data_IF_495068743764
#
_entry.id   IF_495068743764
#
_cell.length_a   1.000
_cell.length_b   1.000
_cell.length_c   1.000
_cell.angle_alpha   90.00
_cell.angle_beta   90.00
_cell.angle_gamma   90.00
#
_symmetry.space_group_name_H-M   'P 1'
#
loop_
_entity.id
_entity.type
_entity.pdbx_description
1 polymer ?
#
# COMPACT_ATOMS: atom_id res chain seq x y z
N UNK A 1 25.80 27.15 -6.22
CA UNK A 1 25.12 27.06 -7.06
C UNK A 1 24.75 27.83 -8.40
N UNK A 2 25.65 27.51 -9.68
CA UNK A 2 25.47 28.10 -10.15
C UNK A 2 24.78 28.08 -11.70
N UNK A 3 24.42 28.81 -12.38
CA UNK A 3 23.38 28.80 -13.84
C UNK A 3 23.32 27.51 -14.29
N UNK A 4 24.56 27.05 -14.18
CA UNK A 4 25.24 26.15 -14.82
C UNK A 4 24.53 24.61 -14.32
N UNK A 5 24.94 24.41 -12.95
CA UNK A 5 24.92 23.50 -12.25
C UNK A 5 22.66 23.29 -12.59
N UNK A 6 22.04 24.81 -12.66
CA UNK A 6 20.42 24.22 -12.32
C UNK A 6 20.34 23.89 -13.84
N UNK A 7 20.78 24.51 -14.75
CA UNK A 7 20.68 24.09 -16.07
C UNK A 7 20.80 22.34 -16.49
N UNK A 8 21.41 21.83 -15.48
CA UNK A 8 21.98 20.55 -15.79
C UNK A 8 20.74 19.80 -14.95
N UNK A 9 20.52 20.17 -14.05
CA UNK A 9 19.48 19.51 -12.51
C UNK A 9 18.45 19.88 -14.04
N UNK A 10 17.91 20.76 -14.11
CA UNK A 10 16.57 21.13 -15.12
C UNK A 10 16.42 19.98 -16.80
N UNK A 11 17.49 19.49 -16.90
CA UNK A 11 17.20 18.89 -18.02
C UNK A 11 17.67 17.29 -17.57
N UNK A 12 17.94 16.89 -16.62
CA UNK A 12 17.90 15.70 -15.84
C UNK A 12 16.12 15.54 -15.93
N UNK A 13 15.84 16.49 -14.35
CA UNK A 13 14.38 16.18 -14.45
C UNK A 13 13.50 16.10 -15.94
N UNK A 14 13.82 17.12 -16.73
CA UNK A 14 13.23 17.03 -18.04
C UNK A 14 13.00 15.33 -18.88
N UNK A 15 14.22 14.93 -18.45
CA UNK A 15 14.80 13.74 -19.16
C UNK A 15 14.14 12.41 -18.24
N UNK A 16 13.91 12.65 -16.93
CA UNK A 16 13.53 11.76 -16.38
C UNK A 16 11.62 11.50 -16.64
N UNK A 17 11.33 12.74 -16.45
CA UNK A 17 9.59 12.84 -16.84
C UNK A 17 9.12 12.46 -18.46
N UNK A 18 10.22 12.59 -19.33
CA UNK A 18 9.85 12.23 -20.77
C UNK A 18 9.89 10.48 -20.86
N UNK A 19 11.15 10.62 -20.11
CA UNK A 19 11.11 9.01 -20.03
C UNK A 19 9.72 8.23 -19.44
N UNK A 20 9.41 8.92 -18.06
CA UNK A 20 7.91 8.25 -17.43
C UNK A 20 6.51 8.56 -18.21
N UNK A 21 6.82 9.80 -19.23
CA UNK A 21 5.87 10.06 -20.58
C UNK A 21 5.63 8.73 -21.28
N UNK A 22 7.18 8.26 -21.62
CA UNK A 22 7.52 7.07 -22.46
C UNK A 22 8.01 7.68 -24.33
N UNK A 23 8.24 9.05 -23.74
CA UNK A 23 9.07 9.67 -25.18
C UNK A 23 9.97 8.40 -25.54
N UNK A 24 10.06 7.97 -27.14
CA UNK A 24 10.60 6.89 -27.43
C UNK A 24 12.11 7.23 -27.42
N UNK A 25 12.70 8.26 -28.06
CA UNK A 25 14.12 8.49 -27.62
C UNK A 25 14.99 8.44 -26.28
N UNK A 26 13.99 8.73 -25.11
CA UNK A 26 14.61 8.70 -24.27
C UNK A 26 13.83 7.38 -23.34
N UNK A 27 12.62 7.00 -23.56
CA UNK A 27 12.35 5.38 -22.98
C UNK A 27 13.72 4.22 -22.72
N UNK A 28 13.92 4.12 -22.01
CA UNK A 28 15.03 2.68 -21.73
C UNK A 28 13.89 1.53 -22.12
N UNK A 29 14.67 0.39 -23.19
CA UNK A 29 13.54 -0.46 -23.84
C UNK A 29 13.07 -1.12 -22.74
N UNK A 30 14.30 -1.91 -21.86
CA UNK A 30 13.72 -2.84 -20.47
C UNK A 30 12.94 -2.20 -18.98
N UNK A 31 12.47 -1.43 -19.65
CA UNK A 31 11.81 -0.28 -18.51
C UNK A 31 10.19 -0.04 -19.22
N UNK A 32 10.03 0.23 -20.75
CA UNK A 32 9.08 0.52 -21.45
C UNK A 32 7.71 0.02 -20.99
N UNK A 33 7.79 -1.74 -21.10
CA UNK A 33 6.42 -2.61 -20.69
C UNK A 33 6.20 -1.86 -19.27
N UNK A 34 6.77 -1.85 -18.40
CA UNK A 34 6.28 -1.50 -17.02
C UNK A 34 5.98 -0.25 -17.24
N UNK A 35 6.50 0.58 -17.46
CA UNK A 35 5.90 2.02 -17.20
C UNK A 35 4.49 2.17 -18.32
N UNK A 36 4.93 1.82 -19.81
CA UNK A 36 3.29 1.90 -19.85
C UNK A 36 2.42 0.83 -19.79
N UNK A 37 2.25 0.15 -19.18
CA UNK A 37 1.38 -0.77 -18.13
C UNK A 37 0.91 0.11 -17.10
N UNK A 38 1.64 0.49 -16.00
CA UNK A 38 1.47 1.15 -15.17
C UNK A 38 0.60 2.69 -15.76
N UNK A 39 1.21 3.70 -17.12
CA UNK A 39 0.65 4.75 -17.04
C UNK A 39 -0.82 4.37 -17.76
N UNK A 40 -1.59 3.42 -18.12
CA UNK A 40 -2.45 3.11 -18.75
C UNK A 40 -3.76 3.39 -17.55
N UNK A 41 -3.13 3.02 -15.91
CA UNK A 41 -3.73 3.31 -14.70
C UNK A 41 -4.17 4.88 -14.61
N UNK A 42 -3.27 6.23 -14.79
CA UNK A 42 -3.10 6.74 -14.53
C UNK A 42 -1.45 7.65 -14.50
N UNK A 43 -1.52 8.92 -14.56
CA UNK A 43 0.06 9.85 -14.35
C UNK A 43 0.21 10.55 -12.76
N UNK A 44 -0.86 9.84 -11.60
CA UNK A 44 -0.29 10.70 -10.38
C UNK A 44 0.62 10.11 -9.54
N UNK A 45 1.18 9.02 -9.81
CA UNK A 45 2.19 8.43 -9.66
C UNK A 45 4.05 9.06 -10.29
N UNK A 46 3.68 9.95 -11.28
CA UNK A 46 4.71 10.24 -11.61
C UNK A 46 5.88 10.96 -10.85
N UNK A 47 5.72 11.85 -9.96
CA UNK A 47 6.22 12.28 -9.35
C UNK A 47 7.21 10.98 -8.40
N UNK A 48 6.32 9.87 -7.73
CA UNK A 48 7.70 8.70 -6.85
C UNK A 48 8.39 8.04 -8.27
N UNK A 49 7.80 8.04 -9.34
CA UNK A 49 8.67 7.23 -10.46
C UNK A 49 9.86 8.02 -10.62
N UNK A 50 10.02 9.29 -10.80
CA UNK A 50 10.93 10.09 -11.05
C UNK A 50 12.37 10.17 -9.98
N UNK A 51 12.07 10.29 -8.89
CA UNK A 51 12.44 9.80 -7.57
C UNK A 51 13.35 8.21 -8.11
N UNK A 52 12.49 7.30 -7.74
CA UNK A 52 13.16 6.46 -8.49
C UNK A 52 14.11 5.98 -9.89
N UNK A 53 13.71 6.59 -10.89
CA UNK A 53 14.39 7.22 -11.73
C UNK A 53 16.04 7.95 -11.37
N UNK A 54 16.29 8.59 -10.33
CA UNK A 54 16.74 9.59 -9.71
C UNK A 54 18.00 8.61 -8.86
N UNK A 55 17.64 7.44 -8.26
CA UNK A 55 17.88 6.42 -7.34
C UNK A 55 18.99 5.48 -8.17
N UNK A 56 17.85 5.24 -9.67
CA UNK A 56 18.58 4.60 -10.88
C UNK A 56 20.00 4.58 -11.55
N UNK A 57 19.61 6.29 -11.74
CA UNK A 57 20.69 7.42 -12.73
C UNK A 57 21.68 7.94 -11.50
N UNK A 58 21.62 7.98 -10.39
CA UNK A 58 22.98 8.15 -8.95
C UNK A 58 23.83 7.87 -9.71
N UNK A 59 24.79 8.29 -8.57
CA UNK A 59 26.56 7.72 -8.82
C UNK A 59 26.63 6.72 -8.23
N UNK A 60 25.68 6.16 -7.37
CA UNK A 60 25.52 5.19 -6.36
C UNK A 60 24.46 3.69 -7.15
N UNK A 61 24.19 4.13 -8.19
CA UNK A 61 23.65 3.22 -8.96
C UNK A 61 22.39 2.12 -7.67
N UNK A 62 22.22 2.87 -6.73
CA UNK A 62 21.04 1.84 -5.99
C UNK A 62 19.93 1.19 -5.74
N UNK A 63 19.07 1.66 -7.10
CA UNK A 63 18.32 0.98 -8.05
C UNK A 63 18.95 0.40 -9.28
N UNK A 64 19.09 -1.15 -9.18
CA UNK A 64 18.96 -1.62 -10.20
C UNK A 64 18.17 -1.79 -11.62
N UNK A 65 18.72 -2.19 -12.80
CA UNK A 65 17.74 -2.47 -13.62
C UNK A 65 16.26 -3.27 -13.13
N UNK A 66 16.42 -4.22 -12.85
CA UNK A 66 15.58 -5.22 -12.08
C UNK A 66 14.71 -4.59 -10.79
N UNK A 67 15.45 -4.40 -10.31
CA UNK A 67 14.71 -3.58 -8.63
C UNK A 67 13.90 -2.94 -9.22
N UNK A 68 14.15 -1.57 -10.30
CA UNK A 68 13.45 -0.93 -11.01
C UNK A 68 12.07 -0.82 -11.56
N UNK A 69 12.42 -2.07 -12.39
CA UNK A 69 11.15 -2.49 -13.12
C UNK A 69 10.08 -3.40 -12.06
N UNK A 70 10.77 -3.69 -10.79
CA UNK A 70 9.83 -4.46 -10.17
C UNK A 70 9.21 -3.73 -9.17
N UNK A 71 9.82 -2.14 -9.11
CA UNK A 71 9.31 -1.24 -8.32
C UNK A 71 7.93 -0.75 -8.85
N UNK A 72 8.57 -0.61 -10.38
CA UNK A 72 7.03 0.02 -11.47
C UNK A 72 5.99 -1.19 -11.26
N UNK A 73 5.92 -2.38 -11.40
CA UNK A 73 5.13 -3.14 -11.16
C UNK A 73 4.70 -3.44 -9.60
N UNK A 74 5.62 -3.00 -8.71
CA UNK A 74 4.73 -2.88 -7.50
C UNK A 74 3.58 -1.48 -7.05
N UNK A 75 3.82 -0.63 -7.84
CA UNK A 75 3.12 0.70 -8.00
C UNK A 75 2.15 0.30 -8.74
N UNK A 76 2.13 -0.15 -9.89
CA UNK A 76 1.17 -1.29 -10.48
C UNK A 76 0.24 -1.97 -9.82
N UNK A 77 0.37 -2.59 -9.32
CA UNK A 77 -0.30 -3.82 -8.70
C UNK A 77 -0.66 -3.03 -7.28
N UNK A 78 -0.14 -2.08 -6.61
CA UNK A 78 -1.12 -0.92 -5.79
C UNK A 78 -2.24 -0.26 -6.24
N UNK A 79 -2.13 0.28 -7.45
CA UNK A 79 -2.99 1.37 -7.99
C UNK A 79 -3.94 -0.19 -8.60
N UNK A 80 -3.88 -1.11 -9.32
CA UNK A 80 -5.02 -1.96 -9.70
C UNK A 80 -5.81 -2.29 -8.73
N UNK A 81 -4.95 -3.42 -7.64
CA UNK A 81 -5.73 -3.75 -6.36
C UNK A 81 -6.84 -2.90 -5.81
N UNK A 82 -6.20 -1.97 -5.73
CA UNK A 82 -7.01 -0.75 -4.71
C UNK A 82 -8.60 -0.16 -6.15
N UNK A 83 -8.06 -0.25 -7.36
CA UNK A 83 -9.30 -0.03 -8.15
C UNK A 83 -10.27 -0.80 -8.23
N UNK A 84 -9.60 -2.34 -8.47
CA UNK A 84 -10.20 -3.64 -7.98
C UNK A 84 -11.26 -3.76 -7.13
N UNK A 85 -10.73 -3.11 -5.87
CA UNK A 85 -11.83 -2.90 -4.37
C UNK A 85 -12.46 -1.96 -4.71
N UNK A 86 -12.82 -0.95 -5.91
CA UNK A 86 -13.66 0.42 -5.29
C UNK A 86 -12.90 1.39 -4.54
N UNK A 87 -11.92 1.12 -4.08
CA UNK A 87 -11.13 2.66 -3.23
C UNK A 87 -11.08 3.85 -3.38
N UNK A 88 -11.44 4.43 -2.29
CA UNK A 88 -10.89 5.93 -3.42
C UNK A 88 -9.37 5.86 -3.75
N UNK A 89 -9.68 7.27 -4.20
CA UNK A 89 -8.28 7.91 -5.29
C UNK A 89 -7.77 9.33 -4.93
N UNK A 90 -8.40 10.14 -4.21
CA UNK A 90 -8.93 11.32 -4.19
C UNK A 90 -7.53 12.05 -3.82
N UNK A 91 -6.55 11.14 -3.07
CA UNK A 91 -5.35 11.26 -1.84
C UNK A 91 -4.13 11.13 -2.94
N UNK A 92 -4.07 9.94 -4.07
CA UNK A 92 -2.98 9.58 -4.66
C UNK A 92 -1.72 10.07 -5.05
N UNK A 93 -1.93 11.74 -5.42
CA UNK A 93 -0.99 12.93 -5.51
C UNK A 93 -0.28 13.15 -4.43
N UNK A 94 -0.69 13.17 -3.15
CA UNK A 94 -0.17 13.74 -2.05
C UNK A 94 0.65 12.33 -1.42
N UNK A 95 0.01 11.47 -1.69
CA UNK A 95 0.28 9.96 -0.63
C UNK A 95 1.86 9.51 -1.53
N UNK A 96 1.38 9.63 -3.05
CA UNK A 96 2.86 9.58 -3.85
C UNK A 96 4.32 10.44 -3.89
N UNK A 97 3.39 11.67 -3.63
CA UNK A 97 4.68 12.37 -3.39
C UNK A 97 5.55 12.34 -2.07
N UNK A 98 4.62 12.42 -0.97
CA UNK A 98 5.04 12.07 0.37
C UNK A 98 6.36 10.52 0.05
N UNK A 99 5.48 9.47 -0.28
CA UNK A 99 6.64 8.38 -0.85
C UNK A 99 8.09 8.53 -1.62
N UNK A 100 7.79 9.77 -2.07
CA UNK A 100 8.93 9.84 -2.88
C UNK A 100 9.83 10.76 -2.03
N UNK A 101 9.63 11.16 -1.20
CA UNK A 101 10.26 12.39 0.12
C UNK A 101 11.03 11.74 1.18
N UNK A 102 10.70 10.20 1.02
CA UNK A 102 10.61 9.15 2.04
C UNK A 102 11.65 8.12 1.57
N UNK A 103 11.75 7.67 0.34
CA UNK A 103 12.67 7.28 -0.53
C UNK A 103 14.16 7.19 0.15
N UNK A 104 14.52 6.20 0.89
CA UNK A 104 16.34 6.06 0.96
C UNK A 104 17.10 6.33 -0.38
N UNK A 105 17.62 7.25 -0.53
CA UNK A 105 18.63 6.80 -1.95
C UNK A 105 19.22 5.91 -1.45
N UNK A 106 19.83 4.88 -0.51
CA UNK A 106 21.09 3.47 -0.35
C UNK A 106 20.38 2.70 -0.17
N UNK A 107 18.59 2.30 -0.18
CA UNK A 107 18.10 1.56 0.02
C UNK A 107 16.83 1.62 -0.58
N UNK A 108 16.59 1.79 -2.40
CA UNK A 108 15.58 2.42 -2.94
C UNK A 108 14.14 1.42 -3.02
N UNK A 109 14.80 0.62 -3.37
CA UNK A 109 13.63 -0.45 -3.31
C UNK A 109 12.95 -0.86 -2.51
N UNK A 110 13.75 -1.05 -1.07
CA UNK A 110 13.04 -1.56 0.19
C UNK A 110 12.71 -0.01 0.92
N UNK A 111 12.77 0.98 0.79
CA UNK A 111 12.30 2.17 1.32
C UNK A 111 10.78 2.42 0.86
N UNK A 112 10.76 2.02 -0.64
CA UNK A 112 9.06 2.02 -1.36
C UNK A 112 8.96 1.14 -0.71
N UNK A 113 9.06 -0.28 -0.83
CA UNK A 113 8.28 -1.63 -0.13
C UNK A 113 8.09 -0.99 1.07
N UNK A 114 8.78 -0.24 1.76
CA UNK A 114 7.95 0.04 3.52
C UNK A 114 7.29 1.30 3.47
N UNK A 115 7.59 2.06 2.56
CA UNK A 115 6.87 3.37 2.18
C UNK A 115 5.39 2.94 2.08
N UNK A 116 5.24 1.64 1.28
CA UNK A 116 4.15 0.92 1.09
C UNK A 116 3.13 0.20 2.25
N UNK A 117 4.25 -0.67 2.95
CA UNK A 117 3.80 -1.01 4.38
C UNK A 117 3.56 -0.29 5.24
N UNK A 118 3.70 1.15 5.25
CA UNK A 118 3.56 2.05 6.22
C UNK A 118 2.70 2.96 6.20
N UNK A 119 1.57 2.79 5.10
CA UNK A 119 0.59 3.36 4.55
C UNK A 119 -0.65 3.44 5.69
N UNK A 120 -1.48 4.53 6.01
CA UNK A 120 -2.46 4.66 6.91
C UNK A 120 -3.53 3.51 6.38
N UNK A 121 -4.68 2.78 7.19
CA UNK A 121 -5.22 1.70 6.41
C UNK A 121 -5.98 2.16 5.46
N UNK A 122 -7.04 3.50 5.57
CA UNK A 122 -7.63 3.90 4.51
C UNK A 122 -7.24 3.79 3.32
N UNK A 123 -5.44 3.62 2.99
CA UNK A 123 -4.82 3.38 1.97
C UNK A 123 -3.37 2.53 2.24
N UNK A 124 -4.20 1.44 2.80
CA UNK A 124 -3.34 0.01 3.02
C UNK A 124 -3.43 -0.51 1.62
N UNK A 125 -2.36 -1.42 1.40
CA UNK A 125 -2.21 -1.86 0.03
C UNK A 125 -2.65 -3.38 0.23
N UNK A 126 -3.95 -3.43 -0.36
CA UNK A 126 -5.13 -4.41 -0.61
C UNK A 126 -4.17 -6.41 -0.45
N UNK A 127 -4.71 -6.65 0.07
CA UNK A 127 -4.66 -8.35 0.51
C UNK A 127 -4.69 -9.15 -1.18
N UNK A 128 -3.86 -10.43 -0.64
CA UNK A 128 -4.50 -11.08 -1.47
C UNK A 128 -5.89 -11.73 -1.74
N UNK A 129 -6.05 -11.81 -0.42
CA UNK A 129 -7.89 -12.15 0.28
C UNK A 129 -8.50 -11.43 -0.38
N UNK A 130 -8.30 -10.03 -0.36
CA UNK A 130 -9.31 -8.85 -0.35
C UNK A 130 -9.50 -8.57 -1.99
N UNK A 131 -8.37 -8.69 -2.86
CA UNK A 131 -8.30 -8.42 -4.43
C UNK A 131 -8.93 -9.81 -4.68
N UNK A 132 -9.00 -11.05 -4.58
CA UNK A 132 -9.46 -11.88 -4.86
C UNK A 132 -10.57 -11.83 -4.77
N UNK A 133 -11.29 -11.38 -3.28
CA UNK A 133 -12.53 -11.72 -3.23
C UNK A 133 -13.41 -10.43 -3.68
N UNK A 134 -12.66 -9.39 -4.44
CA UNK A 134 -13.24 -8.35 -5.26
C UNK A 134 -13.30 -9.00 -6.82
N UNK A 135 -12.43 -9.69 -7.46
CA UNK A 135 -12.60 -10.02 -8.40
C UNK A 135 -13.48 -11.04 -8.72
N UNK A 136 -13.75 -11.54 -7.81
CA UNK A 136 -15.07 -12.18 -7.92
C UNK A 136 -16.45 -11.78 -7.66
N UNK A 137 -16.42 -11.46 -6.92
CA UNK A 137 -17.73 -10.52 -6.29
C UNK A 137 -18.06 -9.17 -7.10
N UNK A 138 -17.31 -8.42 -7.72
CA UNK A 138 -17.47 -7.18 -8.88
C UNK A 138 -17.72 -7.67 -10.17
N UNK A 139 -18.44 -6.67 -10.65
CA UNK A 139 -18.63 -6.42 -12.22
C UNK A 139 -17.66 -5.62 -12.61
N UNK A 140 -17.01 -6.38 -13.12
CA UNK A 140 -15.37 -5.87 -13.78
C UNK A 140 -15.81 -5.33 -15.16
N UNK A 141 -16.38 -5.66 -15.89
CA UNK A 141 -16.89 -5.04 -17.07
C UNK A 141 -17.15 -3.25 -16.47
N UNK A 142 -18.15 -2.77 -16.09
CA UNK A 142 -17.94 -1.48 -14.90
C UNK A 142 -17.12 -0.84 -14.60
N UNK A 143 -16.34 -1.53 -14.24
CA UNK A 143 -14.93 -0.83 -13.89
C UNK A 143 -13.63 -0.20 -15.04
N UNK A 144 -13.61 0.77 -14.64
CA UNK A 144 -12.54 1.44 -15.11
C UNK A 144 -11.29 0.94 -15.67
N UNK A 145 -10.67 0.15 -14.93
CA UNK A 145 -9.49 -0.84 -15.02
C UNK A 145 -9.61 -2.12 -15.88
N UNK A 146 -11.15 -2.36 -16.25
CA UNK A 146 -10.83 -3.68 -16.67
C UNK A 146 -10.39 -4.17 -18.28
N UNK A 147 -10.44 -2.75 -18.80
CA UNK A 147 -9.05 -3.49 -20.42
C UNK A 147 -8.15 -3.45 -19.77
N UNK A 148 -7.34 -2.94 -18.09
CA UNK A 148 -5.54 -2.70 -18.54
C UNK A 148 -5.94 -4.76 -17.57
N UNK A 149 -6.31 -4.74 -16.78
CA UNK A 149 -6.86 -6.23 -16.10
C UNK A 149 -6.33 -7.22 -17.19
N UNK A 150 -7.53 -7.03 -18.29
CA UNK A 150 -7.63 -7.91 -19.42
C UNK A 150 -6.44 -8.20 -20.37
N UNK A 151 -5.86 -7.00 -20.75
CA UNK A 151 -4.49 -6.91 -21.12
C UNK A 151 -3.29 -7.61 -20.39
N UNK A 152 -3.25 -7.47 -18.77
CA UNK A 152 -2.30 -8.15 -18.10
C UNK A 152 -2.52 -9.51 -18.16
N UNK A 153 -3.74 -9.90 -18.14
CA UNK A 153 -4.24 -11.65 -18.47
C UNK A 153 -3.18 -11.64 -20.04
N UNK A 154 -3.74 -11.22 -21.11
CA UNK A 154 -3.42 -11.72 -22.68
C UNK A 154 -1.97 -11.17 -22.39
N UNK A 155 -1.13 -10.56 -21.78
CA UNK A 155 0.49 -10.25 -22.38
C UNK A 155 1.65 -10.96 -21.36
N UNK A 156 0.53 -10.68 -19.78
CA UNK A 156 1.79 -10.88 -18.84
C UNK A 156 3.10 -12.22 -19.16
N UNK A 157 4.17 -11.85 -19.02
CA UNK A 157 5.13 -12.86 -19.92
C UNK A 157 5.49 -13.73 -20.69
N UNK A 158 4.52 -12.94 -22.09
CA UNK A 158 4.58 -13.22 -23.07
C UNK A 158 5.95 -12.38 -24.14
N UNK A 159 6.85 -12.80 -24.56
CA UNK A 159 7.37 -12.03 -25.56
C UNK A 159 6.91 -11.58 -26.40
N UNK A 160 6.16 -12.25 -27.58
CA UNK A 160 5.02 -11.86 -28.04
C UNK A 160 3.65 -11.60 -27.83
N UNK A 161 3.52 -9.88 -27.39
CA UNK A 161 2.65 -9.35 -27.03
C UNK A 161 1.01 -9.23 -28.30
N UNK A 162 0.38 -9.65 -27.76
CA UNK A 162 -1.00 -9.04 -28.57
C UNK A 162 -1.41 -8.08 -28.67
N UNK A 163 -1.63 -7.28 -29.72
CA UNK A 163 -2.06 -5.71 -29.90
C UNK A 163 -3.44 -5.48 -29.08
N UNK A 164 -3.19 -5.61 -27.92
CA UNK A 164 -4.97 -5.55 -27.33
C UNK A 164 -5.56 -4.58 -27.21
N UNK A 165 -4.78 -3.10 -27.67
CA UNK A 165 -4.74 -2.17 -27.81
C UNK A 165 -6.16 -1.59 -29.00
N UNK A 166 -5.83 -2.32 -29.71
CA UNK A 166 -6.89 -2.67 -30.78
C UNK A 166 -7.81 -3.50 -30.85
N UNK A 167 -8.44 -4.26 -29.95
CA UNK A 167 -9.41 -5.26 -29.59
C UNK A 167 -10.37 -4.09 -28.52
N UNK A 168 -11.71 -4.78 -28.57
CA UNK A 168 -12.68 -4.70 -27.95
C UNK A 168 -12.95 -5.60 -26.91
N UNK A 169 -13.71 -4.99 -25.98
CA UNK A 169 -14.00 -6.06 -24.43
C UNK A 169 -15.40 -6.95 -24.66
N UNK A 170 -14.89 -7.76 -25.07
CA UNK A 170 -16.51 -8.98 -25.16
C UNK A 170 -16.84 -9.63 -24.28
N UNK A 171 -18.06 -9.63 -24.14
CA UNK A 171 -19.15 -10.43 -23.45
C UNK A 171 -19.48 -11.54 -23.94
N UNK A 172 -18.76 -12.87 -23.55
CA UNK A 172 -19.12 -14.42 -24.37
C UNK A 172 -20.41 -15.03 -24.34
N UNK A 173 -21.08 -14.76 -23.11
CA UNK A 173 -22.61 -14.72 -22.62
C UNK A 173 -23.05 -13.04 -23.04
N UNK A 174 -23.95 -13.01 -23.91
CA UNK A 174 -24.16 -11.69 -24.43
C UNK A 174 -25.15 -10.54 -23.34
N UNK A 175 -25.14 -9.33 -23.97
CA UNK A 175 -25.68 -8.76 -22.85
C UNK A 175 -27.30 -8.69 -23.08
N UNK A 176 -27.82 -9.06 -24.46
CA UNK A 176 -28.78 -8.79 -24.68
C UNK A 176 -29.36 -10.22 -25.25
N UNK A 177 -29.85 -10.99 -23.69
CA UNK A 177 -30.46 -12.13 -24.66
C UNK A 177 -32.29 -12.69 -24.12
N UNK A 178 -32.24 -11.98 -23.77
CA UNK A 178 -34.40 -12.14 -23.88
C UNK A 178 -35.09 -12.91 -25.10
N UNK A 179 -34.65 -12.31 -25.86
CA UNK A 179 -34.87 -12.51 -27.31
C UNK A 179 -34.11 -14.19 -27.82
N UNK A 180 -33.19 -14.59 -27.27
CA UNK A 180 -32.53 -15.86 -27.71
C UNK A 180 -32.87 -17.14 -26.61
N UNK A 181 -33.91 -17.87 -27.80
CA UNK A 181 -34.14 -19.36 -27.31
C UNK A 181 -32.71 -19.88 -26.72
N UNK A 182 -31.53 -19.87 -27.89
CA UNK A 182 -30.55 -20.87 -27.50
C UNK A 182 -29.59 -20.41 -26.38
N UNK A 183 -29.52 -19.07 -26.19
CA UNK A 183 -28.97 -18.77 -24.72
C UNK A 183 -29.69 -19.00 -23.82
N UNK A 184 -31.39 -19.12 -23.23
CA UNK A 184 -32.15 -19.45 -22.48
C UNK A 184 -31.99 -20.96 -22.22
N UNK A 185 -31.56 -21.55 -23.53
CA UNK A 185 -31.92 -23.15 -23.23
C UNK A 185 -30.67 -23.33 -22.52
N UNK A 186 -29.78 -22.83 -23.06
CA UNK A 186 -28.21 -23.02 -22.67
C UNK A 186 -27.72 -23.21 -20.94
N UNK A 187 -28.60 -21.64 -20.49
CA UNK A 187 -28.46 -21.24 -19.53
C UNK A 187 -29.36 -21.91 -18.27
N UNK A 188 -30.47 -22.29 -18.88
CA UNK A 188 -31.19 -23.34 -17.94
C UNK A 188 -32.45 -22.42 -17.51
N UNK A 189 -33.44 -22.93 -16.71
CA UNK A 189 -34.25 -22.64 -16.21
C UNK A 189 -34.46 -20.86 -15.30
N UNK A 190 -33.11 -21.21 -14.55
CA UNK A 190 -32.91 -19.87 -14.01
C UNK A 190 -32.02 -18.87 -14.60
N UNK A 191 -32.19 -19.12 -15.81
CA UNK A 191 -31.26 -18.25 -16.70
C UNK A 191 -30.88 -17.06 -16.87
N UNK A 192 -32.26 -16.00 -16.00
CA UNK A 192 -32.82 -14.54 -16.01
C UNK A 192 -31.13 -14.30 -14.75
N UNK A 193 -31.83 -15.24 -13.67
CA UNK A 193 -30.58 -15.09 -12.57
C UNK A 193 -29.21 -15.27 -12.84
N UNK A 194 -28.71 -16.25 -13.92
CA UNK A 194 -27.47 -16.48 -13.77
C UNK A 194 -27.11 -15.20 -15.32
N UNK A 195 -27.90 -14.95 -15.86
CA UNK A 195 -27.63 -13.68 -16.57
C UNK A 195 -27.32 -12.22 -15.73
N UNK A 196 -28.05 -12.02 -15.06
CA UNK A 196 -28.00 -11.00 -14.14
C UNK A 196 -26.42 -11.09 -12.99
N UNK A 197 -26.53 -12.21 -12.53
CA UNK A 197 -25.08 -12.20 -11.79
C UNK A 197 -23.55 -12.34 -12.55
N UNK A 198 -23.65 -13.40 -13.69
CA UNK A 198 -22.77 -13.61 -14.48
C UNK A 198 -22.31 -12.73 -15.49
N UNK A 199 -23.05 -11.94 -16.18
CA UNK A 199 -22.87 -10.86 -17.66
C UNK A 199 -21.53 -10.01 -17.45
N UNK A 200 -21.38 -9.24 -15.99
CA UNK A 200 -20.31 -8.40 -16.01
C UNK A 200 -18.99 -8.98 -15.33
N UNK A 201 -18.68 -10.03 -15.08
CA UNK A 201 -17.99 -10.70 -14.46
C UNK A 201 -16.79 -11.01 -14.97
N UNK A 202 -15.81 -11.77 -14.47
CA UNK A 202 -14.36 -11.87 -15.07
C UNK A 202 -14.13 -12.78 -16.05
N UNK A 203 -15.07 -13.89 -15.35
CA UNK A 203 -15.43 -14.92 -16.03
C UNK A 203 -16.17 -15.05 -17.41
N UNK A 204 -16.95 -14.16 -17.68
CA UNK A 204 -17.19 -13.61 -19.00
C UNK A 204 -17.18 -12.62 -19.65
N UNK A 205 -15.73 -12.08 -19.10
CA UNK A 205 -15.02 -11.25 -20.16
C UNK A 205 -14.10 -11.69 -21.12
N UNK A 206 -13.95 -11.22 -22.15
CA UNK A 206 -12.31 -11.14 -23.03
C UNK A 206 -12.65 -10.29 -24.06
N UNK A 207 -11.23 -10.35 -24.94
CA UNK A 207 -10.88 -9.37 -26.27
C UNK A 207 -10.62 -10.31 -27.08
N UNK A 208 -11.41 -9.29 -28.21
CA UNK A 208 -11.83 -9.64 -29.75
C UNK A 208 -11.57 -8.70 -30.51
N UNK A 209 -10.89 -8.68 -31.92
CA UNK A 209 -10.80 -7.78 -32.86
C UNK A 209 -12.61 -7.54 -33.48
N UNK A 210 -13.32 -8.72 -33.32
CA UNK A 210 -14.31 -8.67 -34.40
C UNK A 210 -15.39 -9.00 -33.61
N UNK A 211 -15.85 -8.22 -32.59
CA UNK A 211 -16.79 -7.99 -31.44
C UNK A 211 -18.24 -7.76 -32.45
N UNK A 212 -18.05 -6.88 -33.16
CA UNK A 212 -19.34 -6.62 -34.27
C UNK A 212 -19.90 -7.68 -35.01
N UNK A 213 -19.10 -9.06 -34.89
CA UNK A 213 -19.86 -10.13 -35.80
C UNK A 213 -20.36 -11.22 -34.73
N UNK A 214 -19.37 -10.96 -33.69
CA UNK A 214 -20.28 -11.87 -32.27
C UNK A 214 -21.06 -11.66 -31.49
N UNK A 215 -20.98 -10.30 -30.94
CA UNK A 215 -22.43 -9.72 -30.67
C UNK A 215 -23.16 -10.35 -29.65
N UNK A 216 -24.96 -10.32 -29.81
CA UNK A 216 -25.57 -10.90 -29.49
C UNK A 216 -25.75 -12.60 -30.03
N UNK A 217 -25.26 -12.77 -30.83
CA UNK A 217 -25.40 -13.90 -31.57
C UNK A 217 -25.17 -15.63 -30.42
N UNK A 218 -25.59 -16.75 -31.05
CA UNK A 218 -25.66 -17.87 -29.65
C UNK A 218 -24.14 -18.37 -29.96
N UNK A 219 -24.15 -19.22 -28.98
CA UNK A 219 -22.75 -19.51 -28.63
C UNK A 219 -21.61 -20.24 -29.61
N UNK A 220 -22.45 -21.23 -30.32
CA UNK A 220 -22.02 -22.00 -31.35
C UNK A 220 -21.44 -20.93 -32.10
N UNK A 221 -22.30 -20.01 -32.76
CA UNK A 221 -22.14 -18.95 -33.94
C UNK A 221 -20.83 -18.42 -33.26
N UNK A 222 -20.66 -17.98 -31.84
CA UNK A 222 -19.42 -17.04 -32.00
C UNK A 222 -18.36 -17.91 -32.04
N UNK A 223 -18.75 -19.22 -31.66
CA UNK A 223 -17.35 -19.94 -31.89
C UNK A 223 -16.39 -20.22 -33.06
N UNK A 224 -17.49 -20.61 -34.19
CA UNK A 224 -17.54 -21.23 -35.45
C UNK A 224 -17.09 -20.24 -36.58
N UNK A 225 -17.99 -19.00 -35.89
CA UNK A 225 -17.51 -17.80 -37.38
C UNK A 225 -16.33 -17.34 -37.39
N UNK A 226 -16.15 -16.95 -38.34
CA UNK A 226 -14.83 -16.53 -38.93
C UNK A 226 -14.08 -15.54 -38.10
N UNK A 227 -13.08 -15.59 -37.45
CA UNK A 227 -13.04 -14.35 -36.04
C UNK A 227 -12.92 -15.12 -34.99
N UNK A 228 -14.07 -15.98 -35.14
CA UNK A 228 -14.61 -16.67 -33.93
C UNK A 228 -13.95 -17.34 -32.63
N UNK A 229 -14.18 -18.04 -32.00
CA UNK A 229 -13.50 -18.18 -30.37
C UNK A 229 -12.44 -19.23 -30.87
N UNK A 230 -12.90 -20.12 -31.62
CA UNK A 230 -12.24 -21.31 -32.34
C UNK A 230 -10.65 -20.46 -33.55
N UNK A 231 -10.77 -20.22 -34.12
CA UNK A 231 -9.82 -19.15 -34.89
C UNK A 231 -9.31 -18.07 -34.09
N UNK A 232 -9.45 -17.61 -32.79
CA UNK A 232 -8.82 -16.65 -32.18
C UNK A 232 -7.60 -16.71 -32.14
N UNK A 233 -6.53 -15.17 -32.32
CA UNK A 233 -5.56 -15.55 -31.74
C UNK A 233 -5.21 -15.14 -30.08
N UNK A 234 -6.22 -14.89 -29.91
CA UNK A 234 -6.31 -14.08 -28.22
C UNK A 234 -6.21 -15.23 -27.44
N UNK A 235 -5.28 -15.23 -26.66
CA UNK A 235 -5.17 -16.67 -25.29
C UNK A 235 -5.96 -16.05 -24.39
N UNK A 236 -6.48 -15.54 -23.95
CA UNK A 236 -7.81 -15.29 -23.14
C UNK A 236 -9.03 -16.00 -23.34
N UNK A 237 -8.94 -16.70 -24.99
CA UNK A 237 -10.38 -17.36 -25.21
C UNK A 237 -9.74 -18.77 -25.39
N UNK A 238 -8.46 -19.47 -25.18
CA UNK A 238 -7.89 -20.80 -25.36
C UNK A 238 -9.33 -21.71 -23.64
N UNK A 239 -9.53 -20.92 -23.09
CA UNK A 239 -10.20 -21.73 -21.85
C UNK A 239 -11.66 -21.72 -23.15
N UNK A 240 -12.36 -21.06 -23.33
CA UNK A 240 -13.63 -20.93 -24.10
C UNK A 240 -13.74 -21.46 -25.42
N UNK A 241 -12.96 -21.49 -26.01
CA UNK A 241 -12.46 -22.69 -27.15
C UNK A 241 -13.04 -23.94 -26.97
N UNK A 242 -12.56 -24.69 -25.50
CA UNK A 242 -12.93 -26.15 -24.98
C UNK A 242 -14.10 -25.97 -24.72
N UNK A 243 -14.88 -25.34 -24.86
CA UNK A 243 -16.06 -25.30 -24.34
C UNK A 243 -16.91 -25.74 -25.02
N UNK A 244 -18.02 -26.73 -24.72
CA UNK A 244 -19.24 -26.99 -25.46
C UNK A 244 -20.40 -26.28 -25.18
N UNK A 245 -20.02 -25.98 -24.19
CA UNK A 245 -21.77 -24.81 -23.34
C UNK A 245 -20.92 -23.86 -22.64
N UNK A 246 -22.17 -22.82 -22.17
CA UNK A 246 -21.27 -21.63 -21.54
C UNK A 246 -22.01 -21.07 -20.79
N UNK A 247 -22.04 -22.02 -19.55
CA UNK A 247 -23.08 -21.58 -17.92
C UNK A 247 -22.34 -20.94 -17.38
N UNK A 248 -23.06 -20.83 -15.62
CA UNK A 248 -22.58 -20.52 -14.94
C UNK A 248 -21.21 -21.25 -14.29
N UNK A 249 -21.19 -22.91 -14.48
CA UNK A 249 -20.15 -23.22 -14.21
C UNK A 249 -18.53 -23.16 -14.94
N UNK A 250 -18.73 -22.93 -16.10
CA UNK A 250 -17.67 -22.58 -17.30
C UNK A 250 -17.51 -21.04 -16.87
N UNK A 251 -18.57 -20.19 -16.32
CA UNK A 251 -17.91 -18.81 -15.68
C UNK A 251 -17.59 -18.71 -14.74
N UNK A 252 -17.67 -19.54 -13.87
CA UNK A 252 -17.28 -20.02 -12.67
C UNK A 252 -15.70 -20.45 -13.03
N UNK A 253 -15.62 -21.40 -13.52
CA UNK A 253 -14.01 -22.22 -13.39
C UNK A 253 -13.19 -21.18 -14.24
N UNK A 254 -13.75 -20.60 -15.23
CA UNK A 254 -12.55 -19.61 -15.77
C UNK A 254 -12.34 -17.98 -15.20
N UNK A 255 -13.49 -18.00 -14.29
CA UNK A 255 -13.40 -17.00 -13.40
C UNK A 255 -12.04 -17.47 -12.00
N UNK A 256 -11.79 -18.72 -11.88
CA UNK A 256 -11.16 -18.85 -10.73
C UNK A 256 -9.68 -18.71 -11.13
N UNK A 257 -9.61 -19.59 -13.03
CA UNK A 257 -8.47 -19.62 -13.52
C UNK A 257 -7.44 -18.70 -13.81
N UNK A 258 -8.37 -17.51 -13.56
CA UNK A 258 -8.29 -15.87 -14.62
C UNK A 258 -7.91 -14.84 -13.39
N UNK A 259 -8.62 -15.55 -12.26
CA UNK A 259 -8.17 -14.89 -10.44
C UNK A 259 -6.69 -15.19 -10.14
N UNK A 260 -6.61 -16.60 -10.15
CA UNK A 260 -5.15 -16.79 -9.87
C UNK A 260 -4.29 -16.43 -10.57
N UNK A 261 -4.41 -16.12 -11.91
CA UNK A 261 -3.42 -15.79 -13.43
C UNK A 261 -3.30 -14.15 -12.54
N UNK A 262 -4.12 -13.15 -12.32
CA UNK A 262 -3.82 -12.05 -12.07
C UNK A 262 -2.94 -11.54 -10.53
N UNK A 263 -3.28 -12.41 -9.40
CA UNK A 263 -2.71 -12.80 -8.40
C UNK A 263 -1.26 -12.81 -8.62
N UNK A 264 -0.73 -13.61 -10.02
CA UNK A 264 0.69 -13.86 -10.11
C UNK A 264 1.24 -12.33 -11.01
N UNK A 265 0.34 -12.12 -11.27
CA UNK A 265 0.28 -10.45 -12.34
C UNK A 265 0.92 -9.40 -11.52
N UNK A 266 -0.29 -9.36 -10.38
CA UNK A 266 -0.24 -7.94 -9.80
C UNK A 266 -0.28 -8.41 -8.25
N UNK A 267 1.08 -9.18 -8.02
CA UNK A 267 2.15 -9.56 -6.93
C UNK A 267 1.32 -8.61 -5.35
N UNK A 268 1.20 -9.48 -4.21
CA UNK A 268 1.36 -8.47 -3.16
C UNK A 268 2.05 -7.90 -2.62
N UNK A 269 2.18 -6.87 -1.58
CA UNK A 269 3.40 -6.14 -1.04
C UNK A 269 4.16 -7.62 -0.69
N UNK A 270 5.41 -7.61 -0.69
CA UNK A 270 6.77 -8.76 0.01
C UNK A 270 7.29 -8.13 0.67
N UNK A 271 7.14 -7.42 2.38
CA UNK A 271 8.44 -7.00 3.23
C UNK A 271 8.10 -7.62 4.09
N UNK A 272 9.62 -7.56 4.92
CA UNK A 272 9.74 -8.57 6.24
C UNK A 272 9.02 -7.59 7.45
N UNK A 273 8.82 -8.06 8.43
CA UNK A 273 8.71 -7.54 10.01
C UNK A 273 10.15 -6.40 10.16
N UNK A 274 10.71 -7.30 9.83
CA UNK A 274 12.28 -6.87 10.27
C UNK A 274 12.85 -5.34 9.37
N UNK A 275 12.35 -5.75 8.14
CA UNK A 275 12.37 -4.49 7.03
C UNK A 275 11.70 -3.35 7.66
N UNK A 276 10.51 -3.24 8.17
CA UNK A 276 9.28 -2.66 8.71
C UNK A 276 10.15 -2.11 9.89
N UNK A 277 10.51 -2.59 10.63
CA UNK A 277 10.93 -2.12 12.21
C UNK A 277 12.23 -1.48 12.37
N UNK A 278 13.11 -2.13 11.25
CA UNK A 278 14.24 -0.80 11.26
C UNK A 278 14.25 0.36 10.38
N UNK A 279 13.21 0.38 9.93
CA UNK A 279 13.12 1.92 8.71
C UNK A 279 12.49 2.22 9.93
N UNK A 280 11.26 1.92 10.71
CA UNK A 280 11.15 2.95 11.89
C UNK A 280 11.47 3.18 12.65
N UNK A 281 12.83 2.50 12.94
CA UNK A 281 13.91 2.80 14.11
C UNK A 281 14.97 3.57 13.55
N UNK A 282 15.40 3.78 12.64
CA UNK A 282 15.56 4.49 11.45
C UNK A 282 15.41 5.83 11.37
N UNK A 283 13.68 6.21 10.94
CA UNK A 283 13.17 7.14 11.27
C UNK A 283 13.62 7.73 12.44
N UNK A 284 13.13 7.12 13.46
CA UNK A 284 12.97 8.04 14.92
C UNK A 284 14.61 8.17 15.35
N UNK A 285 15.52 7.52 14.97
CA UNK A 285 16.64 8.42 15.31
C UNK A 285 17.11 9.33 14.47
N UNK A 286 16.80 9.24 12.85
CA UNK A 286 16.70 10.59 12.61
C UNK A 286 15.91 12.07 13.00
N UNK A 287 14.73 11.69 13.87
CA UNK A 287 13.83 12.67 14.78
C UNK A 287 14.75 12.83 15.74
N UNK A 288 15.55 11.88 16.79
CA UNK A 288 16.21 12.01 17.79
C UNK A 288 17.33 13.17 17.59
N UNK A 289 17.89 13.10 16.35
CA UNK A 289 19.08 13.71 16.09
C UNK A 289 18.58 15.12 15.81
N UNK A 290 17.28 15.71 15.77
CA UNK A 290 17.01 17.10 15.55
C UNK A 290 17.08 18.26 16.50
N UNK A 291 16.95 17.52 17.82
CA UNK A 291 16.17 18.10 19.20
C UNK A 291 16.90 17.01 20.32
N UNK A 292 17.42 17.87 20.64
CA UNK A 292 18.13 16.98 22.19
C UNK A 292 17.26 17.44 23.36
N UNK A 293 16.48 16.33 24.98
CA UNK A 293 16.34 17.07 25.68
C UNK A 293 16.92 17.80 26.29
N UNK A 294 18.34 18.40 26.82
CA UNK A 294 18.78 19.14 27.05
C UNK A 294 18.66 20.18 26.67
N UNK A 295 18.24 20.89 25.55
CA UNK A 295 17.53 21.97 25.05
C UNK A 295 16.23 22.57 25.87
N UNK A 296 15.36 21.48 26.54
CA UNK A 296 14.49 21.92 27.01
C UNK A 296 14.66 22.55 28.63
N UNK A 297 13.84 23.90 28.16
CA UNK A 297 13.73 24.96 29.32
C UNK A 297 12.95 24.67 30.25
N UNK A 298 13.41 24.13 31.24
CA UNK A 298 12.52 23.62 32.62
C UNK A 298 13.52 23.69 33.52
N UNK A 299 12.66 23.25 34.92
CA UNK A 299 13.75 23.83 36.58
C UNK A 299 14.29 23.15 36.57
N UNK A 300 15.49 23.41 37.71
CA UNK A 300 16.58 22.79 37.79
C UNK A 300 16.01 21.01 38.50
N UNK A 301 14.96 21.24 39.52
CA UNK A 301 15.00 19.98 40.44
C UNK A 301 13.80 18.89 39.69
N UNK A 302 13.11 19.64 38.06
CA UNK A 302 12.88 18.42 37.35
C UNK A 302 13.49 18.05 36.05
N UNK A 303 14.91 18.93 36.30
CA UNK A 303 15.78 18.37 34.65
C UNK A 303 16.97 16.96 35.88
N UNK A 304 16.90 17.14 36.78
CA UNK A 304 17.92 16.47 37.94
C UNK A 304 16.85 14.96 38.13
N UNK A 305 15.21 14.90 37.96
CA UNK A 305 14.36 13.72 38.10
C UNK A 305 13.99 13.34 36.54
N UNK A 306 14.27 13.92 35.35
CA UNK A 306 14.30 13.48 33.95
C UNK A 306 15.70 12.84 33.78
N UNK A 307 16.67 13.19 33.96
CA UNK A 307 18.13 12.90 33.93
C UNK A 307 17.96 11.28 34.83
N UNK A 308 17.47 11.45 35.67
CA UNK A 308 17.78 10.22 36.93
C UNK A 308 16.43 9.15 36.15
N UNK A 309 15.28 9.58 36.02
CA UNK A 309 14.51 8.37 35.57
C UNK A 309 14.83 7.82 33.86
N UNK A 310 15.68 8.75 33.00
CA UNK A 310 16.19 8.11 31.70
C UNK A 310 17.03 7.41 32.00
N UNK A 311 17.99 7.64 33.49
CA UNK A 311 19.27 6.39 33.81
C UNK A 311 18.58 5.01 33.89
N UNK A 312 17.48 5.27 34.80
CA UNK A 312 17.28 4.23 35.37
C UNK A 312 15.95 3.09 33.77
N UNK A 313 15.60 3.93 33.05
CA UNK A 313 15.13 3.63 31.69
C UNK A 313 16.12 2.52 31.19
N UNK A 314 17.30 3.32 30.26
CA UNK A 314 18.49 2.95 29.98
C UNK A 314 18.79 1.56 30.55
N UNK A 315 18.80 1.36 31.41
CA UNK A 315 19.44 -0.06 32.28
C UNK A 315 18.64 -0.97 31.93
N UNK A 316 17.25 -1.16 31.59
CA UNK A 316 16.10 -1.67 30.98
C UNK A 316 16.26 -1.88 29.55
N UNK A 317 16.23 -1.43 28.92
CA UNK A 317 16.27 -1.09 27.62
C UNK A 317 17.29 -0.54 26.64
N UNK A 318 17.77 -0.57 25.52
CA UNK A 318 18.36 0.11 24.53
C UNK A 318 16.69 1.01 24.38
N UNK A 319 16.78 2.55 24.30
CA UNK A 319 15.96 3.26 23.66
C UNK A 319 16.40 4.16 22.65
N UNK A 320 15.20 4.61 22.07
CA UNK A 320 15.04 6.16 21.05
C UNK A 320 14.53 7.17 21.96
N UNK A 321 15.53 7.95 22.16
CA UNK A 321 15.06 9.47 22.80
C UNK A 321 14.25 10.56 21.81
N UNK A 322 13.09 10.69 21.50
CA UNK A 322 12.62 11.35 20.66
C UNK A 322 11.88 12.88 21.53
N UNK A 323 11.91 14.43 21.49
CA UNK A 323 11.37 15.46 21.63
C UNK A 323 10.47 15.78 20.90
N UNK A 324 9.59 16.37 21.20
CA UNK A 324 8.60 16.52 20.03
C UNK A 324 8.34 18.37 20.58
N UNK A 325 8.69 18.65 19.19
CA UNK A 325 8.07 20.71 19.06
C UNK A 325 7.24 21.22 19.96
N UNK A 326 6.03 20.70 20.16
CA UNK A 326 4.44 21.33 20.57
C UNK A 326 4.34 20.94 22.15
N UNK A 327 5.52 20.49 22.60
CA UNK A 327 4.45 19.61 24.22
C UNK A 327 6.40 20.30 25.09
N UNK A 328 7.22 20.08 24.91
CA UNK A 328 8.62 20.05 25.06
C UNK A 328 8.48 18.15 26.33
N UNK A 329 7.57 17.57 25.45
CA UNK A 329 7.48 16.44 25.80
C UNK A 329 9.02 15.12 25.14
N UNK A 330 9.61 14.58 25.87
CA UNK A 330 10.35 13.42 25.76
C UNK A 330 9.95 11.69 25.37
N UNK A 331 9.92 11.52 23.96
CA UNK A 331 9.22 10.46 24.11
C UNK A 331 10.65 9.18 24.24
N UNK A 332 10.19 7.91 25.04
CA UNK A 332 10.93 6.75 24.95
C UNK A 332 10.82 5.60 23.88
N UNK A 333 11.36 5.03 23.05
CA UNK A 333 11.03 4.31 21.89
C UNK A 333 11.78 2.82 22.08
N UNK A 334 10.90 1.75 22.20
CA UNK A 334 11.82 0.28 21.34
C UNK A 334 10.76 -1.08 21.53
N UNK A 335 10.48 -1.45 20.35
CA UNK A 335 9.91 -1.37 19.23
C UNK A 335 9.34 -0.37 18.63
N UNK A 336 8.32 -0.26 20.42
CA UNK A 336 7.10 0.89 19.96
C UNK A 336 6.86 1.58 21.28
N UNK A 337 6.50 2.99 21.27
CA UNK A 337 6.62 4.04 22.69
C UNK A 337 6.19 3.26 23.66
N UNK A 338 6.70 3.13 24.81
CA UNK A 338 6.51 2.74 26.60
C UNK A 338 6.09 3.65 27.26
N UNK A 339 6.69 4.42 26.99
CA UNK A 339 7.01 5.88 28.23
C UNK A 339 7.15 6.62 27.27
N UNK A 340 6.34 8.26 27.98
CA UNK A 340 6.35 9.32 27.48
C UNK A 340 6.26 10.69 28.93
N UNK A 341 7.83 10.89 28.94
CA UNK A 341 8.08 12.06 29.92
C UNK A 341 7.50 13.22 29.24
N UNK A 342 6.87 14.26 30.34
CA UNK A 342 6.75 15.47 30.40
C UNK A 342 7.16 16.22 31.25
N UNK A 343 7.99 17.07 31.28
CA UNK A 343 8.19 18.00 32.55
C UNK A 343 7.15 19.27 32.40
N UNK A 344 7.05 19.33 33.99
CA UNK A 344 5.89 20.57 34.35
C UNK A 344 6.67 21.31 35.13
N UNK A 345 6.07 22.28 35.74
CA UNK A 345 7.20 23.41 36.83
C UNK A 345 7.34 23.08 38.04
N UNK A 346 7.04 21.58 38.85
CA UNK A 346 7.41 21.11 39.75
C UNK A 346 7.67 19.73 40.36
N UNK A 347 7.11 18.68 39.50
CA UNK A 347 7.56 17.29 38.99
C UNK A 347 7.57 16.65 37.44
N UNK A 348 7.88 15.60 37.32
CA UNK A 348 7.91 15.15 35.74
C UNK A 348 6.76 14.36 35.62
N UNK A 349 5.95 14.37 35.04
CA UNK A 349 4.71 13.55 34.30
C UNK A 349 5.23 12.17 33.51
N UNK A 350 4.73 10.78 33.83
CA UNK A 350 5.30 10.12 33.22
C UNK A 350 3.59 9.53 32.53
N UNK A 351 3.82 9.07 30.91
CA UNK A 351 2.97 8.79 30.53
C UNK A 351 2.97 7.03 30.06
N UNK A 352 2.01 6.09 30.44
CA UNK A 352 2.32 5.02 30.35
C UNK A 352 0.95 4.48 29.23
N UNK A 353 1.51 3.19 28.07
CA UNK A 353 0.13 2.60 27.04
C UNK A 353 -0.41 1.75 28.20
N UNK A 354 -0.75 2.06 29.79
CA UNK A 354 -1.26 0.95 30.41
C UNK A 354 -2.80 1.20 30.56
N UNK A 355 -3.90 -0.16 31.11
CA UNK A 355 -4.70 0.08 31.24
C UNK A 355 -5.07 0.52 32.98
N UNK A 356 -5.58 1.47 33.67
CA UNK A 356 -4.90 1.92 34.70
C UNK A 356 -5.64 0.74 35.56
N UNK A 357 -7.20 0.43 34.98
CA UNK A 357 -7.55 -0.78 36.08
C UNK A 357 -6.75 -2.40 36.25
N UNK A 358 -5.72 -2.48 35.09
CA UNK A 358 -4.78 -3.49 35.40
C UNK A 358 -3.48 -3.58 36.24
N UNK A 359 -3.26 -2.67 36.59
CA UNK A 359 -2.23 -1.78 37.30
C UNK A 359 -2.41 -2.07 38.96
N UNK A 360 -1.01 -2.39 39.71
CA UNK A 360 -0.90 -2.61 40.66
C UNK A 360 -0.32 -1.49 41.12
N UNK A 361 -1.24 -1.06 42.23
CA UNK A 361 -0.57 0.90 42.59
C UNK A 361 0.07 0.91 43.69
N UNK A 362 1.68 1.49 43.42
CA UNK A 362 2.37 1.49 44.52
C UNK A 362 1.96 2.35 45.48
N UNK A 363 2.16 2.18 46.48
CA UNK A 363 2.11 2.92 47.77
C UNK A 363 2.93 3.90 48.01
N UNK A 364 2.19 5.28 47.84
CA UNK A 364 3.17 6.74 47.83
C UNK A 364 3.61 6.93 46.41
N UNK A 365 3.09 6.86 45.20
CA UNK A 365 3.20 7.22 44.31
C UNK A 365 1.64 7.79 43.89
N UNK A 366 1.95 9.11 43.12
CA UNK A 366 0.51 9.83 42.75
C UNK A 366 0.03 9.14 40.95
N UNK A 367 -0.39 8.48 41.10
CA UNK A 367 -1.27 7.19 40.06
C UNK A 367 -2.52 8.01 39.79
N UNK A 368 -2.82 8.46 37.98
CA UNK A 368 -3.89 8.70 37.79
C UNK A 368 -4.41 8.16 36.46
N UNK A 369 -5.60 8.16 36.53
CA UNK A 369 -6.27 7.32 35.46
C UNK A 369 -6.53 8.54 33.71
N UNK A 370 -5.59 8.24 32.83
CA UNK A 370 -5.75 9.50 31.97
C UNK A 370 -7.00 9.90 31.50
N UNK A 371 -8.17 8.62 31.33
CA UNK A 371 -9.50 8.55 30.85
C UNK A 371 -10.12 10.02 31.48
N UNK A 372 -9.95 9.98 32.62
CA UNK A 372 -10.63 11.54 33.79
C UNK A 372 -10.53 12.78 32.39
N UNK A 373 -9.33 12.84 32.34
CA UNK A 373 -8.99 14.36 30.96
C UNK A 373 -9.67 14.32 29.82
N UNK A 374 -10.57 14.85 29.72
CA UNK A 374 -10.45 14.90 27.77
C UNK A 374 -9.17 15.41 26.69
N UNK A 375 -8.08 15.83 27.70
CA UNK A 375 -6.71 15.76 27.31
C UNK A 375 -5.84 16.01 28.54
N UNK A 376 -4.40 15.39 27.90
CA UNK A 376 -3.68 15.73 28.76
C UNK A 376 -2.46 16.94 28.09
N UNK A 377 -2.26 17.75 28.77
CA UNK A 377 -1.65 18.95 28.29
C UNK A 377 -0.18 18.79 27.66
N UNK A 378 0.33 18.79 26.70
CA UNK A 378 1.34 18.25 26.29
C UNK A 378 1.86 16.95 26.32
N UNK A 379 0.56 16.28 25.97
CA UNK A 379 0.73 14.81 25.52
C UNK A 379 0.72 14.81 23.78
N UNK A 380 1.41 14.06 23.34
CA UNK A 380 0.49 13.60 22.28
C UNK A 380 -0.39 12.33 21.68
N UNK A 381 -0.45 11.70 22.63
CA UNK A 381 -1.28 10.13 22.71
C UNK A 381 -2.96 10.51 23.30
N UNK A 382 -3.83 10.33 21.83
CA UNK A 382 -5.52 10.72 22.58
C UNK A 382 -5.84 9.46 23.10
N UNK A 383 -6.06 9.38 24.72
CA UNK A 383 -6.63 8.53 25.17
C UNK A 383 -7.42 7.29 24.93
N UNK A 384 -6.86 5.88 24.89
CA UNK A 384 -7.68 5.35 25.24
C UNK A 384 -6.78 4.26 25.83
N UNK A 385 -6.23 4.16 27.12
CA UNK A 385 -5.11 3.23 27.77
C UNK A 385 -4.39 3.97 28.10
N UNK A 386 -4.26 4.93 29.39
CA UNK A 386 -3.03 5.91 29.60
C UNK A 386 -3.22 5.79 30.93
N UNK A 387 -2.17 5.36 32.20
CA UNK A 387 -1.84 5.94 33.30
C UNK A 387 -0.99 6.83 33.69
N UNK A 388 -1.41 7.93 33.99
CA UNK A 388 0.03 8.72 34.54
C UNK A 388 0.22 8.37 35.76
N UNK A 389 1.42 9.02 35.98
CA UNK A 389 2.50 9.19 36.99
C UNK A 389 3.35 10.08 37.02
N UNK A 390 3.36 10.85 38.68
CA UNK A 390 3.73 12.25 39.19
C UNK A 390 5.03 12.28 39.69
N UNK A 391 6.19 12.41 39.28
CA UNK A 391 7.15 12.18 39.85
C UNK A 391 7.96 13.72 40.62
N UNK A 392 8.01 13.71 41.88
CA UNK A 392 8.03 14.45 42.76
C UNK A 392 9.44 14.58 43.30
N UNK A 393 9.79 13.40 43.60
CA UNK A 393 11.26 12.95 43.94
C UNK A 393 11.95 11.81 44.01
N UNK A 394 13.41 11.61 44.27
CA UNK A 394 13.72 10.35 43.53
C UNK A 394 13.57 9.24 43.71
N UNK A 395 12.82 9.43 44.96
CA UNK A 395 11.95 8.36 45.85
C UNK A 395 11.04 7.56 44.42
N UNK A 396 9.99 8.47 44.54
CA UNK A 396 8.88 7.94 43.15
C UNK A 396 9.65 7.45 42.22
N UNK A 397 10.72 7.67 41.60
CA UNK A 397 11.57 6.90 39.88
C UNK A 397 11.47 5.74 40.66
N UNK A 398 11.89 5.56 41.51
CA UNK A 398 11.92 3.54 41.98
C UNK A 398 11.11 2.67 42.09
N UNK A 399 9.98 3.74 42.80
CA UNK A 399 8.45 3.19 42.78
C UNK A 399 7.83 3.02 41.63
N UNK A 400 8.23 4.07 40.53
CA UNK A 400 7.35 3.80 39.17
C UNK A 400 8.23 2.52 38.08
N UNK A 401 9.93 2.48 38.37
CA UNK A 401 9.75 1.23 37.84
C UNK A 401 9.27 0.26 37.46
N UNK A 402 8.10 -0.79 38.60
CA UNK A 402 7.69 -1.56 37.73
C UNK A 402 6.39 -1.36 36.97
N UNK A 403 6.16 -0.21 37.19
CA UNK A 403 4.99 0.01 36.08
C UNK A 403 5.85 0.53 34.68
N UNK A 404 6.86 1.30 34.25
CA UNK A 404 7.71 1.10 33.40
C UNK A 404 8.29 -0.05 32.53
N UNK A 405 8.33 -1.16 33.66
CA UNK A 405 8.82 -2.43 32.83
C UNK A 405 7.46 -3.11 32.46
N UNK A 406 6.46 -3.30 33.24
CA UNK A 406 5.26 -3.43 32.71
C UNK A 406 4.91 -2.86 31.16
N UNK A 407 5.04 -1.46 31.12
CA UNK A 407 4.67 -0.85 29.94
C UNK A 407 5.63 -1.38 28.62
N UNK A 408 6.99 -1.71 29.28
CA UNK A 408 7.89 -2.17 28.08
C UNK A 408 7.56 -3.62 27.95
N UNK A 409 7.36 -4.17 28.44
CA UNK A 409 6.93 -5.53 28.44
C UNK A 409 5.69 -5.75 27.68
N UNK A 410 4.71 -5.32 27.36
CA UNK A 410 3.59 -5.32 27.03
C UNK A 410 3.32 -4.35 25.46
N UNK A 411 4.74 -3.65 24.96
CA UNK A 411 4.69 -2.27 23.93
C UNK A 411 5.64 -3.79 23.05
N UNK A 412 6.23 -4.85 23.45
CA UNK A 412 7.18 -6.11 22.64
C UNK A 412 6.14 -6.76 22.13
#
# INVERSE_FOLDING_TARGET
MTTEDELIRMKRIARTYASFLGTKEIQREWLAPAMRSMRSLGTTQGVLVMQLYECHIDEHRTLDQKQFVDAIRLIESYILRRAVLGLRTASYWTLFTRMAFEIDPNESFGSLQVAFATLPHSYSFPSNEEFERALRENNMFLNRICRHLLDGLENYGQREKSPTHDYSIEHIMPQSIKSSKEWQSMLGADWESVHEMWLHKLGNLTLTAYNSKLSNSPFDVKKTTKGGFESSAVRLNKFVRKQDTWTEKQMADRGEELRRRAIEIWRPLSVSDEQIREAKRSKLLARAKKRTWDELEMPNGVRGLLESTLREIREISEIIEVVESKAGSLYTHWPNCFVELIPYKSFLRLTLPLTYSEIEKPQDLNVHDASRWKFVISSNHRGEHNVLVDIWSPQHIQLSMPLIRNALEQAN
#
